data_IF_485035867309
#
_entry.id   IF_485035867309
#
_cell.length_a   1.000
_cell.length_b   1.000
_cell.length_c   1.000
_cell.angle_alpha   90.00
_cell.angle_beta   90.00
_cell.angle_gamma   90.00
#
_symmetry.space_group_name_H-M   'P 1'
#
loop_
_entity.id
_entity.type
_entity.pdbx_description
1 polymer ?
#
# COMPACT_ATOMS: atom_id res chain seq x y z
N UNK A 1 5.75 1.36 32.92
CA UNK A 1 5.45 2.78 32.50
C UNK A 1 4.37 3.45 33.22
N UNK A 2 4.32 4.50 33.22
CA UNK A 2 3.21 5.18 34.27
C UNK A 2 2.26 5.70 33.25
N UNK A 3 0.85 5.00 33.20
CA UNK A 3 -0.34 5.44 32.79
C UNK A 3 -0.67 6.75 32.62
N UNK A 4 -0.76 7.49 30.89
CA UNK A 4 -1.31 8.03 30.87
C UNK A 4 -2.66 8.91 31.87
N UNK A 5 -3.44 8.47 32.14
CA UNK A 5 -4.25 9.05 32.92
C UNK A 5 -3.82 9.72 34.29
N UNK A 6 -2.38 9.33 34.69
CA UNK A 6 -1.76 10.18 36.06
C UNK A 6 -1.83 11.33 35.90
N UNK A 7 -1.90 12.03 34.44
CA UNK A 7 -1.88 13.36 33.84
C UNK A 7 -2.54 14.25 33.35
N UNK A 8 -3.83 13.44 33.52
CA UNK A 8 -5.55 14.15 33.16
C UNK A 8 -5.76 15.42 34.08
N UNK A 9 -6.12 16.57 33.68
CA UNK A 9 -6.59 16.81 34.36
C UNK A 9 -8.44 16.51 34.79
N UNK A 10 -8.53 17.06 35.71
CA UNK A 10 -9.82 16.56 36.52
C UNK A 10 -11.33 17.39 35.88
N UNK A 11 -10.63 18.75 35.55
CA UNK A 11 -11.42 20.11 35.23
C UNK A 11 -12.44 19.75 33.93
N UNK A 12 -13.74 19.63 34.40
CA UNK A 12 -14.31 19.87 32.53
C UNK A 12 -13.87 20.65 31.76
N UNK A 13 -13.71 21.85 32.11
CA UNK A 13 -13.40 23.28 31.09
C UNK A 13 -11.84 23.00 30.49
N UNK A 14 -10.88 22.74 30.94
CA UNK A 14 -9.87 22.20 30.85
C UNK A 14 -10.02 20.94 30.00
N UNK A 15 -10.41 19.90 30.04
CA UNK A 15 -10.80 18.57 29.76
C UNK A 15 -11.12 18.95 27.88
N UNK A 16 -12.42 20.03 27.88
CA UNK A 16 -13.11 20.70 26.20
C UNK A 16 -11.67 21.54 26.12
N UNK A 17 -11.27 22.21 26.06
CA UNK A 17 -10.14 23.07 25.39
C UNK A 17 -9.24 22.16 25.30
N UNK A 18 -8.27 20.99 25.91
CA UNK A 18 -7.94 19.47 25.49
C UNK A 18 -8.22 19.12 23.98
N UNK A 19 -9.32 18.56 24.53
CA UNK A 19 -10.48 18.06 23.14
C UNK A 19 -10.66 18.84 21.87
N UNK A 20 -10.79 19.87 22.60
CA UNK A 20 -10.92 21.01 20.98
C UNK A 20 -9.25 21.02 20.54
N UNK A 21 -8.17 20.72 21.29
CA UNK A 21 -7.05 21.27 20.64
C UNK A 21 -6.67 19.96 19.90
N UNK A 22 -7.26 19.03 20.20
CA UNK A 22 -6.75 17.64 19.75
C UNK A 22 -7.33 17.70 18.26
N UNK A 23 -8.94 17.65 18.34
CA UNK A 23 -9.16 17.82 16.58
C UNK A 23 -9.10 18.66 16.35
N UNK A 24 -8.39 19.44 16.69
CA UNK A 24 -8.23 21.02 15.55
C UNK A 24 -6.58 20.35 14.54
N UNK A 25 -5.58 19.79 15.94
CA UNK A 25 -5.16 19.00 15.74
C UNK A 25 -4.67 17.75 14.37
N UNK A 26 -5.64 16.75 14.50
CA UNK A 26 -5.92 16.39 13.83
C UNK A 26 -6.60 16.25 12.53
N UNK A 27 -7.07 17.08 12.61
CA UNK A 27 -7.68 17.86 11.35
C UNK A 27 -6.63 18.62 10.47
N UNK A 28 -5.81 19.46 11.05
CA UNK A 28 -4.41 19.75 10.51
C UNK A 28 -3.18 19.09 10.41
N UNK A 29 -3.42 17.59 10.50
CA UNK A 29 -2.81 16.65 9.79
C UNK A 29 -3.81 15.76 8.73
N UNK A 30 -4.64 15.88 8.63
CA UNK A 30 -5.46 15.70 7.64
C UNK A 30 -5.41 16.07 6.73
N UNK A 31 -5.51 17.32 6.81
CA UNK A 31 -4.95 18.33 5.62
C UNK A 31 -3.68 18.58 4.84
N UNK A 32 -2.39 18.23 5.81
CA UNK A 32 -1.08 17.72 5.48
C UNK A 32 -1.42 16.78 4.22
N UNK A 33 -1.57 15.50 5.07
CA UNK A 33 -1.35 14.62 3.92
C UNK A 33 -2.25 14.37 2.86
N UNK A 34 -3.00 15.17 2.44
CA UNK A 34 -4.56 15.84 1.27
C UNK A 34 -3.18 17.03 1.00
N UNK A 35 -2.48 17.54 1.42
CA UNK A 35 -1.77 18.21 0.44
C UNK A 35 -0.49 17.43 0.24
N UNK A 36 0.12 17.27 0.87
CA UNK A 36 0.89 16.04 0.14
C UNK A 36 1.02 14.97 -0.92
N UNK A 37 -0.23 14.22 -0.56
CA UNK A 37 -0.79 13.52 -1.93
C UNK A 37 -1.17 14.41 -3.38
N UNK A 38 -1.88 15.47 -2.74
CA UNK A 38 -2.18 16.02 -4.54
C UNK A 38 -0.91 16.64 -4.59
N UNK A 39 0.26 17.42 -4.11
CA UNK A 39 1.77 17.29 -4.82
C UNK A 39 2.41 16.20 -5.66
N UNK A 40 2.18 15.00 -4.69
CA UNK A 40 3.21 13.74 -5.42
C UNK A 40 1.81 13.01 -6.63
N UNK A 41 1.26 13.44 -6.89
CA UNK A 41 -0.49 13.40 -7.69
C UNK A 41 0.32 14.19 -8.85
N UNK A 42 0.49 15.37 -8.78
CA UNK A 42 1.25 16.44 -9.70
C UNK A 42 2.44 15.80 -10.56
N UNK A 43 3.57 15.90 -9.56
CA UNK A 43 4.97 15.03 -9.72
C UNK A 43 4.78 13.87 -10.51
N UNK A 44 4.44 13.38 -10.02
CA UNK A 44 4.27 11.53 -10.94
C UNK A 44 3.48 11.72 -12.40
N UNK A 45 2.53 12.68 -12.58
CA UNK A 45 1.95 13.10 -13.95
C UNK A 45 2.98 13.69 -14.65
N UNK A 46 4.12 14.25 -13.85
CA UNK A 46 5.34 15.02 -14.82
C UNK A 46 6.71 14.42 -15.20
N UNK A 47 7.02 12.74 -14.27
CA UNK A 47 8.01 12.65 -14.35
C UNK A 47 8.18 11.67 -15.58
N UNK A 48 7.93 12.15 -16.54
CA UNK A 48 8.36 11.92 -18.13
C UNK A 48 9.29 12.53 -18.33
N UNK A 49 10.51 12.36 -19.10
CA UNK A 49 11.39 13.37 -19.89
C UNK A 49 13.30 13.34 -18.86
N UNK A 50 13.85 14.20 -19.34
CA UNK A 50 15.54 14.68 -19.42
C UNK A 50 15.33 14.77 -17.41
N UNK A 51 14.17 15.82 -17.38
CA UNK A 51 13.90 15.79 -15.76
C UNK A 51 13.53 15.29 -14.91
N UNK A 52 13.49 14.03 -15.37
CA UNK A 52 12.45 12.47 -14.56
C UNK A 52 13.19 12.16 -13.13
N UNK A 53 14.60 12.00 -13.32
CA UNK A 53 15.50 12.16 -12.50
C UNK A 53 15.41 12.94 -10.96
N UNK A 54 15.67 14.14 -11.16
CA UNK A 54 14.95 14.97 -10.06
C UNK A 54 13.69 15.30 -9.70
N UNK A 55 12.43 14.76 -10.38
CA UNK A 55 11.36 14.91 -10.17
C UNK A 55 11.47 13.69 -8.96
N UNK A 56 11.87 12.19 -9.32
CA UNK A 56 11.92 11.15 -9.15
C UNK A 56 12.47 11.22 -7.22
N UNK A 57 13.59 11.79 -7.25
CA UNK A 57 14.14 12.60 -6.15
C UNK A 57 13.02 13.21 -5.06
N UNK A 58 12.65 14.58 -5.80
CA UNK A 58 11.56 15.27 -5.10
C UNK A 58 10.06 14.25 -4.56
N UNK A 59 9.66 13.51 -5.58
CA UNK A 59 8.58 12.48 -5.07
C UNK A 59 9.38 11.57 -3.81
N UNK A 60 10.37 10.71 -4.03
CA UNK A 60 11.18 10.26 -2.81
C UNK A 60 10.98 10.73 -1.27
N UNK A 61 11.23 12.07 -1.40
CA UNK A 61 11.48 12.98 -0.27
C UNK A 61 9.56 13.40 -0.17
N UNK A 62 8.96 13.11 -0.65
CA UNK A 62 7.63 13.83 -0.17
C UNK A 62 6.65 12.35 0.00
N UNK A 63 7.15 11.19 -0.72
CA UNK A 63 6.50 9.32 0.43
C UNK A 63 7.05 9.59 1.49
N UNK A 64 8.74 10.08 1.64
CA UNK A 64 9.38 9.64 3.23
C UNK A 64 8.63 10.74 4.04
N UNK A 65 8.34 11.70 3.93
CA UNK A 65 7.09 13.07 4.71
C UNK A 65 5.46 12.49 4.75
N UNK A 66 5.46 11.66 3.95
CA UNK A 66 3.62 11.16 3.95
C UNK A 66 3.86 10.32 4.48
N UNK A 67 4.75 9.58 4.61
CA UNK A 67 4.82 7.98 5.78
C UNK A 67 4.89 8.34 6.92
N UNK A 68 5.79 9.25 7.44
CA UNK A 68 5.96 10.23 8.65
C UNK A 68 4.86 10.11 9.44
N UNK A 69 4.00 11.30 8.73
CA UNK A 69 2.90 11.41 9.55
C UNK A 69 1.52 10.66 9.25
N UNK A 70 1.22 9.71 8.02
CA UNK A 70 0.39 9.20 8.22
C UNK A 70 0.86 8.10 9.50
N UNK A 71 1.89 7.31 9.54
CA UNK A 71 2.34 6.99 10.88
C UNK A 71 1.98 7.43 12.08
N UNK A 72 2.55 8.87 12.19
CA UNK A 72 1.40 9.16 13.39
C UNK A 72 0.22 9.26 13.87
N UNK A 73 -0.67 9.57 12.47
CA UNK A 73 -2.14 9.41 12.17
C UNK A 73 -2.52 7.99 12.85
N UNK A 74 -1.75 7.36 12.29
CA UNK A 74 -2.24 5.91 12.38
C UNK A 74 -1.93 5.01 13.79
N UNK A 75 -0.81 5.68 14.81
CA UNK A 75 -0.64 4.89 15.74
C UNK A 75 -1.64 5.50 17.01
N UNK A 76 -2.32 7.29 16.34
CA UNK A 76 -3.16 7.13 17.03
C UNK A 76 -4.42 6.97 17.41
N UNK A 77 -4.99 6.40 15.67
CA UNK A 77 -6.37 5.65 15.78
C UNK A 77 -6.64 3.72 15.78
N UNK A 78 -5.27 3.71 16.38
CA UNK A 78 -5.27 2.29 17.02
C UNK A 78 -5.40 2.49 18.26
N UNK A 79 -4.70 3.37 19.00
CA UNK A 79 -4.78 3.76 20.25
C UNK A 79 -6.70 4.15 20.42
N UNK A 80 -7.32 4.55 19.77
CA UNK A 80 -8.97 5.30 20.14
C UNK A 80 -9.69 3.69 20.10
N UNK A 81 -8.80 2.80 18.82
CA UNK A 81 -9.82 1.87 18.85
C UNK A 81 -9.84 0.47 19.74
N UNK A 82 -8.46 0.65 20.66
CA UNK A 82 -8.54 -0.41 21.46
C UNK A 82 -9.21 0.01 22.97
N UNK A 83 -9.87 1.65 22.62
CA UNK A 83 -11.02 1.82 24.04
C UNK A 83 -12.36 1.28 24.02
N UNK A 84 -12.21 1.05 22.40
CA UNK A 84 -14.14 0.61 22.08
C UNK A 84 -14.02 -0.83 22.00
N UNK A 85 -14.65 -1.46 22.54
CA UNK A 85 -15.20 -3.16 22.18
C UNK A 85 -15.19 -3.39 20.90
N UNK A 86 -14.03 -4.43 20.71
CA UNK A 86 -14.05 -4.95 18.88
C UNK A 86 -15.30 -5.57 18.43
N UNK A 87 -16.01 -5.26 17.46
CA UNK A 87 -16.92 -6.08 16.92
C UNK A 87 -16.00 -6.57 16.16
N UNK A 88 -16.33 -8.23 16.10
CA UNK A 88 -16.05 -9.38 15.18
C UNK A 88 -15.98 -9.40 14.10
N UNK A 89 -14.49 -8.59 13.20
CA UNK A 89 -13.93 -8.53 11.85
C UNK A 89 -14.77 -10.46 11.55
N UNK A 90 -15.99 -10.24 11.29
CA UNK A 90 -16.59 -11.66 10.14
C UNK A 90 -15.57 -11.16 9.06
N UNK A 91 -14.25 -11.27 8.28
CA UNK A 91 -14.11 -11.42 7.02
C UNK A 91 -13.76 -12.90 6.44
N UNK A 92 -15.26 -12.94 6.18
CA UNK A 92 -15.96 -14.16 5.37
C UNK A 92 -14.91 -14.48 3.84
N UNK A 93 -13.79 -14.69 3.74
CA UNK A 93 -12.58 -15.46 2.90
C UNK A 93 -13.47 -15.75 1.98
N UNK A 94 -13.98 -15.16 0.60
CA UNK A 94 -14.57 -15.99 -0.63
C UNK A 94 -13.46 -17.29 -0.88
N UNK A 95 -14.51 -18.18 -0.13
CA UNK A 95 -13.44 -19.39 -0.57
C UNK A 95 -14.56 -20.10 -2.36
N UNK A 96 -13.48 -20.12 -3.02
CA UNK A 96 -13.70 -20.22 -4.61
C UNK A 96 -13.99 -21.79 -4.32
N UNK A 97 -15.32 -22.13 -5.08
CA UNK A 97 -15.93 -23.39 -5.06
C UNK A 97 -15.20 -24.07 -6.22
N UNK A 98 -14.75 -25.22 -6.29
CA UNK A 98 -14.05 -25.58 -7.43
C UNK A 98 -15.22 -26.25 -8.55
N UNK A 99 -14.60 -25.70 -9.57
CA UNK A 99 -15.54 -26.14 -10.87
C UNK A 99 -16.22 -27.36 -11.24
N UNK A 100 -17.08 -27.76 -11.24
CA UNK A 100 -17.91 -29.09 -11.14
C UNK A 100 -17.40 -30.27 -12.05
N UNK A 101 -17.67 -31.63 -11.91
CA UNK A 101 -16.81 -32.55 -12.68
C UNK A 101 -17.74 -32.98 -13.70
N UNK A 102 -18.75 -32.49 -13.84
CA UNK A 102 -19.45 -32.55 -15.28
C UNK A 102 -19.37 -31.85 -16.18
N UNK A 103 -18.61 -30.77 -16.37
CA UNK A 103 -18.55 -29.85 -16.92
C UNK A 103 -17.22 -30.21 -18.09
N UNK A 104 -16.96 -30.46 -19.38
CA UNK A 104 -16.11 -30.67 -20.56
C UNK A 104 -14.96 -29.80 -20.50
N UNK A 105 -13.60 -30.25 -20.03
CA UNK A 105 -12.80 -30.13 -19.63
C UNK A 105 -11.46 -29.62 -21.19
N UNK A 106 -11.28 -28.92 -21.20
CA UNK A 106 -10.56 -28.52 -22.95
C UNK A 106 -8.99 -28.20 -22.15
N UNK A 107 -7.38 -29.26 -22.51
CA UNK A 107 -6.66 -28.78 -21.94
C UNK A 107 -5.97 -28.05 -22.96
N UNK A 108 -5.80 -26.98 -22.76
CA UNK A 108 -4.69 -26.24 -23.43
C UNK A 108 -3.17 -26.22 -23.58
N UNK A 109 -2.07 -26.91 -23.88
CA UNK A 109 -0.77 -26.81 -23.52
C UNK A 109 -0.06 -25.93 -24.46
N UNK A 110 0.37 -25.11 -23.74
CA UNK A 110 1.43 -23.99 -24.66
C UNK A 110 2.46 -24.20 -24.65
N UNK A 111 3.17 -24.80 -25.73
CA UNK A 111 4.81 -24.64 -25.60
C UNK A 111 5.25 -23.38 -26.04
N UNK A 112 6.45 -23.09 -25.08
CA UNK A 112 7.22 -22.06 -25.74
C UNK A 112 7.95 -21.81 -26.97
N UNK A 113 7.08 -20.79 -28.34
CA UNK A 113 7.85 -20.68 -29.21
C UNK A 113 9.04 -20.44 -29.11
N UNK A 114 10.01 -21.44 -29.97
CA UNK A 114 11.75 -20.81 -30.12
C UNK A 114 12.40 -21.61 -29.79
N UNK A 115 12.72 -22.89 -29.53
CA UNK A 115 13.56 -23.67 -29.36
C UNK A 115 14.37 -24.16 -30.16
N UNK A 116 15.41 -23.21 -31.11
CA UNK A 116 16.33 -23.72 -31.82
C UNK A 116 16.95 -24.53 -31.91
N UNK A 117 16.53 -25.55 -32.54
CA UNK A 117 17.09 -26.78 -32.44
C UNK A 117 18.65 -26.69 -33.42
N UNK A 118 19.82 -26.96 -32.81
CA UNK A 118 21.28 -26.62 -33.07
C UNK A 118 21.16 -27.81 -34.06
N UNK A 119 21.13 -27.71 -35.40
CA UNK A 119 21.43 -28.47 -36.46
C UNK A 119 22.54 -29.19 -36.17
N UNK A 120 22.67 -30.97 -36.13
CA UNK A 120 23.49 -31.46 -36.37
C UNK A 120 24.32 -31.63 -37.62
N UNK A 121 25.35 -30.85 -37.90
CA UNK A 121 25.78 -31.41 -39.50
C UNK A 121 25.66 -32.96 -40.15
N UNK A 122 24.90 -33.25 -41.15
CA UNK A 122 25.24 -34.78 -41.29
C UNK A 122 26.35 -35.00 -41.68
N UNK A 123 27.30 -36.43 -41.92
CA UNK A 123 28.31 -36.75 -42.79
C UNK A 123 28.21 -36.98 -43.78
N UNK A 124 29.04 -36.49 -44.72
CA UNK A 124 29.03 -36.47 -46.38
C UNK A 124 28.89 -37.75 -46.94
N UNK A 125 28.72 -38.01 -48.22
CA UNK A 125 28.79 -39.11 -48.57
C UNK A 125 29.96 -39.98 -49.10
N UNK A 126 30.14 -41.05 -48.93
CA UNK A 126 31.74 -41.51 -49.51
C UNK A 126 30.81 -42.43 -51.26
N UNK A 127 31.51 -41.80 -52.34
CA UNK A 127 31.40 -42.54 -53.40
C UNK A 127 32.42 -43.67 -54.16
N UNK A 128 32.40 -44.64 -53.83
CA UNK A 128 32.81 -45.46 -54.61
C UNK A 128 32.06 -45.94 -55.97
#
# INVERSE_FOLDING_TARGET
MASASAYLPDDVTTLQALLIAARAQSAAHLLMIEKLKAQLAKLRRMQFGQSSERLDAAIHQLELALEDVEEGTAARTVLERSVMPAAPDARQHPVRRPLPDHLPREEIVHWPAGIAVCRRASPAPNHR
#
